data_IF_885944830552
#
_entry.id   IF_885944830552
#
_cell.length_a   1.000
_cell.length_b   1.000
_cell.length_c   1.000
_cell.angle_alpha   90.00
_cell.angle_beta   90.00
_cell.angle_gamma   90.00
#
_symmetry.space_group_name_H-M   'P 1'
#
loop_
_entity.id
_entity.type
_entity.pdbx_description
1 polymer ?
#
# COMPACT_ATOMS: atom_id res chain seq x y z
N UNK A 1 31.00 18.97 -14.38
CA UNK A 1 30.56 18.48 -13.80
C UNK A 1 31.18 18.33 -12.26
N UNK A 2 29.67 18.43 -11.43
CA UNK A 2 30.46 18.89 -10.28
C UNK A 2 31.15 17.28 -9.05
N UNK A 3 32.00 17.49 -9.52
CA UNK A 3 32.77 16.06 -8.52
C UNK A 3 31.94 15.57 -7.44
N UNK A 4 31.28 14.63 -7.13
CA UNK A 4 30.66 13.65 -6.22
C UNK A 4 31.95 14.17 -5.07
N UNK A 5 31.01 14.73 -3.56
CA UNK A 5 31.66 15.03 -2.22
C UNK A 5 31.14 14.00 -1.61
N UNK A 6 31.96 13.79 -0.66
CA UNK A 6 31.54 13.21 0.49
C UNK A 6 30.27 13.36 1.64
N UNK A 7 29.52 14.99 1.80
CA UNK A 7 28.80 15.33 1.75
C UNK A 7 27.61 15.11 1.50
N UNK A 8 27.61 15.19 0.05
CA UNK A 8 26.76 14.70 -0.93
C UNK A 8 26.35 12.87 -1.07
N UNK A 9 27.15 12.18 -0.72
CA UNK A 9 26.85 10.87 -0.12
C UNK A 9 26.04 10.84 1.16
N UNK A 10 26.79 11.23 1.90
CA UNK A 10 26.08 11.30 3.41
C UNK A 10 24.66 11.81 3.42
N UNK A 11 24.54 12.80 2.49
CA UNK A 11 23.20 13.60 2.48
C UNK A 11 22.17 12.65 1.50
N UNK A 12 22.42 11.86 0.59
CA UNK A 12 21.70 11.44 -0.14
C UNK A 12 21.32 9.99 0.37
N UNK A 13 22.83 9.06 1.03
CA UNK A 13 22.13 8.54 1.95
C UNK A 13 21.18 8.30 3.02
N UNK A 14 21.19 9.51 4.19
CA UNK A 14 20.09 10.14 5.21
C UNK A 14 19.15 10.47 4.13
N UNK A 15 19.07 10.72 3.37
CA UNK A 15 17.77 10.81 2.24
C UNK A 15 17.27 9.57 2.07
N UNK A 16 17.41 8.61 1.62
CA UNK A 16 17.21 7.28 1.47
C UNK A 16 16.73 6.77 2.48
N UNK A 17 17.42 6.57 3.51
CA UNK A 17 17.04 5.86 4.92
C UNK A 17 15.35 6.39 5.50
N UNK A 18 15.46 8.01 5.67
CA UNK A 18 14.09 8.63 5.93
C UNK A 18 13.13 8.37 5.39
N UNK A 19 13.06 8.38 3.90
CA UNK A 19 12.58 7.59 2.84
C UNK A 19 11.87 6.26 3.37
N UNK A 20 12.98 5.42 3.33
CA UNK A 20 12.28 3.94 3.47
C UNK A 20 12.07 3.82 5.12
N UNK A 21 12.40 4.33 5.95
CA UNK A 21 11.20 4.88 7.49
C UNK A 21 9.84 5.03 7.34
N UNK A 22 9.89 6.30 6.60
CA UNK A 22 8.53 6.35 6.35
C UNK A 22 7.50 5.59 5.59
N UNK A 23 8.19 5.16 4.41
CA UNK A 23 7.26 4.22 3.55
C UNK A 23 7.18 2.82 3.89
N UNK A 24 7.81 2.31 4.23
CA UNK A 24 7.92 0.96 4.54
C UNK A 24 8.25 0.22 5.90
N UNK A 25 8.97 1.34 6.65
CA UNK A 25 9.16 0.27 8.38
C UNK A 25 8.48 0.76 9.52
N UNK A 26 7.95 2.20 8.75
CA UNK A 26 6.63 2.63 9.92
C UNK A 26 5.45 1.82 9.94
N UNK A 27 4.61 0.95 9.21
CA UNK A 27 3.92 0.32 8.93
C UNK A 27 3.92 -1.12 9.90
N UNK A 28 5.15 -1.86 9.56
CA UNK A 28 5.56 -2.99 9.60
C UNK A 28 6.36 -3.63 11.02
N UNK A 29 7.11 -2.07 11.17
CA UNK A 29 8.10 -2.17 11.90
C UNK A 29 9.51 -2.86 11.23
N UNK A 30 9.12 -3.30 10.77
CA UNK A 30 10.32 -4.30 9.85
C UNK A 30 11.13 -3.59 9.37
N UNK A 31 12.94 -4.24 9.32
CA UNK A 31 13.93 -3.30 9.61
C UNK A 31 14.75 -3.81 8.31
N UNK A 32 13.84 -4.67 7.39
CA UNK A 32 14.81 -5.32 6.50
C UNK A 32 15.31 -4.28 5.32
N UNK A 33 14.39 -3.25 4.84
CA UNK A 33 15.11 -2.79 3.89
C UNK A 33 15.73 -1.78 3.85
N UNK A 34 15.58 -1.09 5.64
CA UNK A 34 16.89 -0.34 6.28
C UNK A 34 17.75 -1.21 6.41
N UNK A 35 17.93 -2.27 6.94
CA UNK A 35 19.66 -2.73 6.69
C UNK A 35 19.85 -3.24 5.81
N UNK A 36 19.14 -3.60 4.59
CA UNK A 36 19.65 -3.25 2.99
C UNK A 36 20.21 -2.47 2.32
N UNK A 37 19.33 -1.08 2.78
CA UNK A 37 20.48 0.25 2.24
C UNK A 37 21.69 0.35 2.71
N UNK A 38 21.84 0.01 4.20
CA UNK A 38 22.85 -0.16 5.13
C UNK A 38 24.29 -1.14 4.65
N UNK A 39 23.65 -2.34 3.72
CA UNK A 39 24.47 -3.18 3.49
C UNK A 39 25.06 -2.67 2.34
N UNK A 40 24.23 -2.34 1.39
CA UNK A 40 24.46 -1.53 -0.04
C UNK A 40 25.41 -0.46 0.04
N UNK A 41 25.30 0.14 1.02
CA UNK A 41 26.23 1.85 1.12
C UNK A 41 27.71 1.22 1.95
N UNK A 42 27.46 0.09 2.40
CA UNK A 42 28.62 -0.22 2.98
C UNK A 42 29.56 -0.87 2.34
N UNK A 43 29.12 -1.96 1.52
CA UNK A 43 29.59 -2.40 0.06
C UNK A 43 29.93 -1.58 -0.86
N UNK A 44 29.37 -0.42 -0.85
CA UNK A 44 30.14 0.48 -1.97
C UNK A 44 31.35 1.24 -1.29
N UNK A 45 31.33 1.33 -0.26
CA UNK A 45 32.64 1.78 0.72
C UNK A 45 33.54 1.51 -0.01
N UNK A 46 33.70 0.07 -0.52
CA UNK A 46 35.02 -0.80 -0.33
C UNK A 46 35.43 0.01 -2.42
N UNK A 47 34.47 0.48 -2.92
CA UNK A 47 34.78 1.08 -4.07
C UNK A 47 35.79 1.95 -4.60
N UNK A 48 37.15 1.30 -5.11
CA UNK A 48 37.98 2.78 -5.11
C UNK A 48 38.24 3.39 -6.38
N UNK A 49 37.26 3.21 -7.58
CA UNK A 49 37.19 3.66 -9.32
C UNK A 49 36.29 5.00 -9.05
N UNK A 50 36.98 5.96 -9.34
CA UNK A 50 36.10 7.12 -9.22
C UNK A 50 35.05 7.14 -10.32
N UNK A 51 35.19 6.24 -11.55
CA UNK A 51 33.98 6.54 -12.35
C UNK A 51 32.88 5.68 -11.97
N UNK A 52 33.09 4.38 -11.55
CA UNK A 52 32.09 3.76 -10.62
C UNK A 52 31.25 4.17 -9.38
N UNK A 53 32.13 5.08 -8.81
CA UNK A 53 31.89 5.61 -7.26
C UNK A 53 30.97 6.64 -7.80
N UNK A 54 30.62 7.51 -9.10
CA UNK A 54 30.26 8.38 -9.56
C UNK A 54 28.60 8.14 -9.90
N UNK A 55 28.90 6.67 -10.76
CA UNK A 55 27.39 6.38 -11.50
C UNK A 55 26.34 5.98 -10.19
N UNK A 56 27.66 5.11 -8.91
CA UNK A 56 26.64 4.36 -8.06
C UNK A 56 25.49 5.55 -7.20
N UNK A 57 26.59 7.11 -7.18
CA UNK A 57 26.00 7.90 -6.43
C UNK A 57 24.99 8.50 -7.24
N UNK A 58 24.60 8.43 -9.05
CA UNK A 58 23.87 8.98 -9.74
C UNK A 58 22.69 8.14 -9.78
N UNK A 59 23.11 6.48 -9.35
CA UNK A 59 21.63 6.13 -8.95
C UNK A 59 21.30 5.93 -7.90
N UNK A 60 21.86 6.18 -6.74
CA UNK A 60 21.54 6.51 -5.57
C UNK A 60 20.62 8.05 -5.54
N UNK A 61 21.06 9.03 -6.01
CA UNK A 61 20.41 9.76 -6.08
C UNK A 61 18.85 9.57 -7.18
N UNK A 62 19.01 9.32 -8.04
CA UNK A 62 17.84 8.84 -8.69
C UNK A 62 16.68 7.99 -7.95
N UNK A 63 17.39 6.94 -7.28
CA UNK A 63 16.28 6.11 -6.57
C UNK A 63 15.45 7.18 -5.29
N UNK A 64 16.39 8.05 -4.43
CA UNK A 64 15.94 8.86 -4.04
C UNK A 64 14.99 9.81 -4.34
N UNK A 65 14.88 9.90 -5.79
CA UNK A 65 13.91 11.05 -6.09
C UNK A 65 13.16 10.18 -6.36
N UNK A 66 12.84 8.72 -7.29
CA UNK A 66 11.96 8.00 -7.36
C UNK A 66 11.05 7.69 -6.08
N UNK A 67 11.45 7.28 -4.84
CA UNK A 67 11.24 7.36 -3.93
C UNK A 67 10.10 8.21 -3.39
N UNK A 68 10.47 10.02 -3.52
CA UNK A 68 10.14 11.05 -3.06
C UNK A 68 8.98 10.93 -4.19
N UNK A 69 9.05 10.53 -5.51
CA UNK A 69 8.25 10.99 -6.54
C UNK A 69 6.65 10.19 -5.80
N UNK A 70 7.30 8.91 -5.89
CA UNK A 70 5.78 7.75 -5.34
C UNK A 70 4.99 8.31 -4.28
N UNK A 71 6.16 8.53 -3.04
CA UNK A 71 5.30 8.81 -2.13
C UNK A 71 4.04 10.49 -2.20
N UNK A 72 4.14 11.31 -3.38
CA UNK A 72 4.10 12.64 -3.98
C UNK A 72 2.91 12.06 -4.69
N UNK A 73 3.22 10.93 -5.31
CA UNK A 73 1.96 10.70 -6.24
C UNK A 73 0.84 10.08 -5.40
N UNK A 74 1.50 9.15 -4.31
CA UNK A 74 -0.07 8.70 -3.63
C UNK A 74 -1.09 9.89 -2.81
N UNK A 75 0.22 10.91 -2.25
CA UNK A 75 -0.73 11.86 -1.81
C UNK A 75 -1.63 12.70 -2.29
N UNK A 76 -1.20 12.74 -4.23
CA UNK A 76 -1.79 13.67 -4.98
C UNK A 76 -3.08 12.51 -5.30
N UNK A 77 -3.12 11.41 -5.71
CA UNK A 77 -3.77 10.68 -5.96
C UNK A 77 -5.01 10.32 -4.79
N UNK A 78 -4.69 9.99 -3.12
CA UNK A 78 -5.70 10.18 -2.18
C UNK A 78 -6.07 11.86 -1.94
N UNK A 79 -5.25 12.62 -2.55
CA UNK A 79 -6.13 14.07 -2.38
C UNK A 79 -7.12 14.51 -3.66
N UNK A 80 -6.56 13.98 -4.85
CA UNK A 80 -7.56 14.62 -5.83
C UNK A 80 -8.60 13.52 -7.02
N UNK A 81 -8.10 12.35 -6.21
CA UNK A 81 -9.03 10.81 -7.10
C UNK A 81 -9.71 9.81 -5.73
N UNK A 82 -10.96 10.91 -5.03
CA UNK A 82 -11.44 10.18 -3.73
C UNK A 82 -12.05 9.01 -4.56
N UNK A 83 -12.29 8.38 -5.92
CA UNK A 83 -12.65 7.57 -6.67
C UNK A 83 -11.46 5.97 -6.43
N UNK A 84 -10.14 6.13 -5.15
CA UNK A 84 -9.58 5.31 -5.18
C UNK A 84 -9.80 4.76 -3.72
N UNK A 85 -10.65 4.56 -3.15
CA UNK A 85 -11.33 4.31 -1.83
C UNK A 85 -13.11 3.70 -2.15
N UNK A 86 -13.63 4.14 -3.28
CA UNK A 86 -14.61 3.59 -3.67
C UNK A 86 -14.65 1.84 -4.26
N UNK A 87 -15.82 1.39 -3.99
CA UNK A 87 -16.06 0.11 -4.33
C UNK A 87 -16.35 0.31 -5.95
N UNK A 88 -16.27 -1.02 -6.59
CA UNK A 88 -16.79 -1.16 -7.72
C UNK A 88 -18.23 -0.61 -7.91
N UNK A 89 -19.09 -1.05 -7.33
CA UNK A 89 -20.71 -0.99 -6.65
C UNK A 89 -20.77 0.72 -7.00
N UNK A 90 -19.93 1.46 -6.16
CA UNK A 90 -20.04 2.57 -5.43
C UNK A 90 -19.74 3.54 -6.73
N UNK A 91 -18.61 3.13 -7.87
CA UNK A 91 -18.30 3.87 -8.93
C UNK A 91 -19.14 3.76 -9.51
N UNK A 92 -19.91 2.54 -10.29
CA UNK A 92 -20.71 2.12 -10.51
C UNK A 92 -22.33 3.32 -10.44
N UNK A 93 -22.41 3.41 -9.38
CA UNK A 93 -23.33 4.18 -8.50
C UNK A 93 -23.55 5.65 -9.37
N UNK A 94 -22.29 6.27 -8.71
CA UNK A 94 -21.55 7.69 -9.08
C UNK A 94 -21.45 8.03 -10.87
N UNK A 95 -21.26 6.95 -11.78
CA UNK A 95 -21.50 7.06 -12.99
C UNK A 95 -22.92 6.52 -13.29
N UNK A 96 -23.70 6.20 -13.20
CA UNK A 96 -25.45 6.17 -13.29
C UNK A 96 -25.90 7.84 -12.70
N UNK A 97 -25.17 8.05 -11.28
CA UNK A 97 -25.66 9.66 -11.38
C UNK A 97 -25.66 10.89 -12.10
N UNK A 98 -24.18 10.67 -12.54
CA UNK A 98 -23.62 11.23 -13.58
C UNK A 98 -24.27 11.78 -14.87
N UNK A 99 -25.59 10.85 -15.37
CA UNK A 99 -26.52 10.59 -16.40
C UNK A 99 -27.80 11.26 -16.02
N UNK A 100 -28.01 11.04 -14.76
CA UNK A 100 -29.57 11.18 -14.05
C UNK A 100 -30.20 9.44 -13.57
N UNK A 101 -29.52 8.56 -13.90
CA UNK A 101 -29.66 6.70 -13.54
C UNK A 101 -29.52 6.81 -12.45
N UNK A 102 -30.08 5.69 -12.25
CA UNK A 102 -29.85 4.60 -11.28
C UNK A 102 -29.22 3.19 -11.26
N UNK A 103 -28.72 2.19 -10.44
CA UNK A 103 -28.50 1.23 -10.64
C UNK A 103 -29.60 0.79 -10.35
N UNK A 104 -30.10 -0.83 -11.42
CA UNK A 104 -30.91 -1.63 -11.38
C UNK A 104 -30.58 -2.43 -9.79
N UNK A 105 -31.86 -2.48 -9.20
CA UNK A 105 -31.54 -3.74 -7.83
C UNK A 105 -31.13 -4.95 -8.25
N UNK A 106 -29.82 -5.87 -8.40
CA UNK A 106 -29.78 -6.78 -8.52
C UNK A 106 -30.57 -8.03 -8.10
N UNK A 107 -31.32 -8.68 -9.59
CA UNK A 107 -32.33 -9.75 -9.18
C UNK A 107 -31.34 -10.54 -8.17
N UNK A 108 -31.88 -10.98 -6.80
CA UNK A 108 -31.34 -12.11 -5.76
C UNK A 108 -30.82 -11.18 -4.55
N UNK A 109 -30.60 -10.63 -4.46
CA UNK A 109 -30.72 -9.84 -2.93
C UNK A 109 -31.89 -9.11 -2.75
N UNK A 110 -32.90 -9.84 -2.52
CA UNK A 110 -34.27 -9.34 -1.93
C UNK A 110 -34.36 -10.05 -0.80
N UNK A 111 -34.44 -9.93 -0.04
CA UNK A 111 -34.95 -10.31 1.36
C UNK A 111 -34.81 -11.74 1.67
N UNK A 112 -33.44 -11.71 2.36
CA UNK A 112 -33.40 -12.36 3.90
C UNK A 112 -34.34 -11.52 4.69
N UNK A 113 -35.98 -11.72 4.65
CA UNK A 113 -36.59 -11.66 5.83
C UNK A 113 -36.52 -12.64 6.72
N UNK A 114 -35.76 -11.86 7.78
CA UNK A 114 -36.05 -13.30 9.28
C UNK A 114 -37.39 -13.56 9.07
N UNK A 115 -38.23 -14.02 8.53
CA UNK A 115 -39.45 -14.78 8.57
C UNK A 115 -39.03 -16.22 9.69
N UNK A 116 -39.71 -16.79 10.07
CA UNK A 116 -38.99 -17.18 11.43
C UNK A 116 -38.87 -18.47 11.31
N UNK A 117 -37.79 -18.98 10.39
CA UNK A 117 -37.29 -19.58 10.46
C UNK A 117 -35.89 -20.19 11.82
N UNK A 118 -35.70 -19.36 12.59
CA UNK A 118 -34.78 -19.44 13.51
C UNK A 118 -35.49 -20.61 14.54
N UNK A 119 -36.65 -20.49 14.62
CA UNK A 119 -37.45 -21.14 15.57
C UNK A 119 -37.21 -22.95 14.99
N UNK A 120 -37.42 -23.27 13.91
CA UNK A 120 -37.08 -24.55 13.25
C UNK A 120 -35.76 -25.26 13.41
N UNK A 121 -34.78 -24.36 13.52
CA UNK A 121 -33.05 -24.56 13.54
C UNK A 121 -33.08 -25.30 15.02
N UNK A 122 -33.39 -24.78 16.07
CA UNK A 122 -33.59 -24.79 17.18
C UNK A 122 -34.12 -25.87 18.04
N UNK A 123 -35.13 -25.72 17.26
CA UNK A 123 -35.54 -27.18 17.72
C UNK A 123 -35.37 -28.84 16.88
N UNK A 124 -35.06 -28.60 15.77
CA UNK A 124 -34.22 -29.78 15.26
C UNK A 124 -32.98 -30.15 16.02
N UNK A 125 -32.48 -28.70 16.44
CA UNK A 125 -30.95 -29.25 17.22
C UNK A 125 -31.40 -29.79 18.86
N UNK A 126 -32.46 -29.56 19.55
CA UNK A 126 -32.70 -29.92 20.48
C UNK A 126 -32.92 -31.57 20.28
N UNK A 127 -33.71 -31.94 19.30
CA UNK A 127 -34.03 -32.97 18.88
C UNK A 127 -33.26 -33.99 18.39
N UNK A 128 -31.81 -33.43 17.93
CA UNK A 128 -30.63 -33.79 17.95
C UNK A 128 -29.85 -34.11 19.33
N UNK A 129 -29.97 -33.29 20.05
CA UNK A 129 -29.02 -33.50 21.47
C UNK A 129 -29.50 -34.56 22.39
N UNK A 130 -31.20 -34.43 22.38
CA UNK A 130 -32.18 -35.40 23.36
C UNK A 130 -31.65 -37.04 23.18
N UNK A 131 -31.47 -37.09 21.28
CA UNK A 131 -30.65 -38.81 20.84
C UNK A 131 -29.60 -38.99 21.23
N UNK A 132 -28.94 -38.73 21.89
CA UNK A 132 -27.30 -38.79 22.41
C UNK A 132 -26.98 -38.96 23.74
N UNK A 133 -28.54 -39.21 24.21
CA UNK A 133 -27.81 -39.75 25.78
C UNK A 133 -28.40 -41.06 25.20
#
# INVERSE_FOLDING_TARGET
MSAVTRSDILSTYRGILREVSKQYTHRNKNRVWHNEVVARFRAGATLSDPVTIEESVKDARNILTFMRSNREHRNLVERYWPATGLSNEEKLTRTANTVGLSLPKMFGAEEIQEGPVAAGLDEAFKIVQNARS
#
